data_IF_719630948893
#
_entry.id   IF_719630948893
#
_cell.length_a   1.000
_cell.length_b   1.000
_cell.length_c   1.000
_cell.angle_alpha   90.00
_cell.angle_beta   90.00
_cell.angle_gamma   90.00
#
_symmetry.space_group_name_H-M   'P 1'
#
loop_
_entity.id
_entity.type
_entity.pdbx_description
1 polymer ?
#
# COMPACT_ATOMS: atom_id res chain seq x y z
N UNK A 1 -3.20 -17.85 18.61
CA UNK A 1 -4.68 -18.71 18.01
C UNK A 1 -5.46 -18.23 19.29
N UNK A 2 -6.48 -16.89 18.51
CA UNK A 2 -7.55 -16.26 19.46
C UNK A 2 -8.41 -16.56 18.21
N UNK A 3 -9.91 -16.92 18.73
CA UNK A 3 -10.63 -17.70 18.29
C UNK A 3 -11.66 -16.11 17.53
N UNK A 4 -11.17 -14.88 17.96
CA UNK A 4 -11.67 -13.79 17.41
C UNK A 4 -10.91 -13.29 16.03
N UNK A 5 -9.79 -14.17 16.11
CA UNK A 5 -9.11 -13.64 14.96
C UNK A 5 -8.83 -15.03 13.85
N UNK A 6 -9.36 -15.79 14.02
CA UNK A 6 -9.51 -16.90 13.43
C UNK A 6 -11.12 -16.98 12.60
N UNK A 7 -12.20 -16.67 13.48
CA UNK A 7 -13.33 -16.22 12.97
C UNK A 7 -13.13 -14.84 12.08
N UNK A 8 -12.27 -14.01 12.38
CA UNK A 8 -12.50 -12.96 11.24
C UNK A 8 -11.91 -13.03 9.90
N UNK A 9 -10.58 -14.29 10.38
CA UNK A 9 -10.25 -14.57 8.71
C UNK A 9 -11.14 -15.47 7.95
N UNK A 10 -11.88 -16.15 8.86
CA UNK A 10 -12.84 -17.40 8.09
C UNK A 10 -14.05 -16.12 7.52
N UNK A 11 -14.61 -15.46 8.33
CA UNK A 11 -15.55 -14.57 7.85
C UNK A 11 -14.81 -13.61 6.28
N UNK A 12 -13.59 -13.40 6.44
CA UNK A 12 -13.20 -12.73 4.84
C UNK A 12 -12.38 -13.38 3.95
N UNK A 13 -12.89 -14.72 4.36
CA UNK A 13 -12.42 -15.79 3.11
C UNK A 13 -13.82 -16.49 2.66
N UNK A 14 -14.63 -16.78 3.48
CA UNK A 14 -16.07 -16.98 3.23
C UNK A 14 -17.36 -16.60 4.22
N UNK A 15 -17.75 -15.83 3.37
CA UNK A 15 -19.37 -14.89 4.18
C UNK A 15 -20.11 -16.06 4.58
N UNK A 16 -20.38 -17.03 3.80
CA UNK A 16 -21.68 -17.52 3.99
C UNK A 16 -21.35 -19.10 4.71
N UNK A 17 -19.94 -19.36 4.61
CA UNK A 17 -19.35 -20.79 5.45
C UNK A 17 -19.48 -19.66 7.35
N UNK A 18 -18.90 -18.36 7.40
CA UNK A 18 -19.12 -17.93 8.57
C UNK A 18 -20.46 -17.83 9.20
N UNK A 19 -21.38 -17.42 8.15
CA UNK A 19 -22.55 -17.78 8.71
C UNK A 19 -23.26 -18.91 9.38
N UNK A 20 -22.85 -19.80 8.98
CA UNK A 20 -23.40 -21.37 8.84
C UNK A 20 -22.50 -21.66 9.70
N UNK A 21 -21.51 -21.34 10.22
CA UNK A 21 -20.86 -21.70 12.05
C UNK A 21 -21.45 -21.27 12.60
N UNK A 22 -22.54 -20.35 12.94
CA UNK A 22 -23.01 -19.41 13.68
C UNK A 22 -22.18 -18.06 14.23
N UNK A 23 -21.17 -17.80 13.20
CA UNK A 23 -20.44 -16.52 13.57
C UNK A 23 -20.92 -15.37 13.22
N UNK A 24 -21.60 -14.46 13.53
CA UNK A 24 -22.19 -13.44 13.60
C UNK A 24 -21.21 -12.22 12.52
N UNK A 25 -21.04 -12.55 11.09
CA UNK A 25 -20.47 -12.33 10.07
C UNK A 25 -20.29 -10.29 10.41
N UNK A 26 -21.91 -10.04 10.81
CA UNK A 26 -21.70 -8.03 10.45
C UNK A 26 -20.79 -7.84 12.08
N UNK A 27 -20.98 -8.59 13.15
CA UNK A 27 -20.07 -7.86 13.53
C UNK A 27 -18.35 -8.36 13.58
N UNK A 28 -18.19 -9.09 12.65
CA UNK A 28 -16.64 -9.56 12.36
C UNK A 28 -16.26 -8.74 11.45
N UNK A 29 -17.47 -8.05 10.41
CA UNK A 29 -17.27 -6.87 9.32
C UNK A 29 -17.10 -5.22 10.08
N UNK A 30 -17.79 -5.36 11.09
CA UNK A 30 -17.34 -3.85 11.90
C UNK A 30 -16.15 -3.97 12.64
N UNK A 31 -15.85 -4.79 13.21
CA UNK A 31 -14.91 -4.63 14.27
C UNK A 31 -13.68 -4.70 12.95
N UNK A 32 -13.34 -5.54 11.70
CA UNK A 32 -12.21 -4.93 10.78
C UNK A 32 -12.50 -3.65 10.35
N UNK A 33 -13.92 -3.15 10.06
CA UNK A 33 -13.58 -1.39 9.61
C UNK A 33 -13.50 -0.27 10.79
N UNK A 34 -14.01 -1.06 12.22
CA UNK A 34 -12.67 -0.24 13.02
C UNK A 34 -11.88 -0.43 13.75
N UNK A 35 -10.71 -1.39 13.57
CA UNK A 35 -10.00 -1.53 13.24
C UNK A 35 -8.76 -1.21 12.07
N UNK A 36 -9.08 -1.03 10.83
CA UNK A 36 -9.25 -0.54 9.64
C UNK A 36 -8.78 0.79 10.10
N UNK A 37 -9.89 1.98 9.84
CA UNK A 37 -10.38 2.41 10.56
C UNK A 37 -9.21 3.64 11.40
N UNK A 38 -9.20 3.26 12.58
CA UNK A 38 -8.53 3.50 14.04
C UNK A 38 -7.19 3.61 13.25
N UNK A 39 -6.53 2.73 12.58
CA UNK A 39 -5.47 2.32 12.51
C UNK A 39 -5.10 3.91 11.11
N UNK A 40 -5.82 4.04 10.59
CA UNK A 40 -5.78 5.12 9.82
C UNK A 40 -6.10 6.37 10.43
N UNK A 41 -6.95 6.78 11.33
CA UNK A 41 -6.47 7.72 12.12
C UNK A 41 -5.93 8.26 13.45
N UNK A 42 -5.40 7.05 13.67
CA UNK A 42 -4.11 7.04 14.49
C UNK A 42 -2.57 7.34 13.93
N UNK A 43 -2.48 7.01 12.34
CA UNK A 43 -1.53 7.26 11.78
C UNK A 43 -1.71 8.94 11.28
N UNK A 44 -2.78 9.27 11.13
CA UNK A 44 -3.28 10.65 10.73
C UNK A 44 -2.65 11.58 12.09
N UNK A 45 -3.40 11.02 13.25
CA UNK A 45 -3.18 12.23 14.33
C UNK A 45 -1.85 11.66 14.87
N UNK A 46 -0.55 10.81 14.72
CA UNK A 46 0.32 11.08 14.88
C UNK A 46 1.71 12.11 13.69
N UNK A 47 1.10 11.88 11.99
CA UNK A 47 1.60 12.87 11.30
C UNK A 47 1.01 14.35 11.65
N UNK A 48 -0.33 14.87 12.65
CA UNK A 48 -0.68 15.94 12.95
C UNK A 48 0.12 16.45 14.23
N UNK A 49 0.81 15.53 14.94
CA UNK A 49 1.72 15.89 15.95
C UNK A 49 3.28 15.96 15.58
N UNK A 50 3.74 15.41 14.52
CA UNK A 50 5.12 15.30 14.05
C UNK A 50 5.22 16.85 13.43
N UNK A 51 4.22 17.39 12.56
CA UNK A 51 4.35 18.69 11.91
C UNK A 51 3.81 19.68 12.84
N UNK A 52 3.40 19.56 13.50
CA UNK A 52 2.37 20.29 14.93
C UNK A 52 1.26 21.30 14.60
N UNK A 53 0.73 21.09 12.93
CA UNK A 53 -0.44 21.56 13.14
C UNK A 53 -1.04 20.75 11.88
N UNK A 54 -2.83 20.63 11.81
CA UNK A 54 -3.15 20.19 10.30
C UNK A 54 -3.81 20.75 9.81
N UNK A 55 -3.51 20.57 8.57
CA UNK A 55 -4.12 21.29 7.19
C UNK A 55 -4.81 20.35 6.57
N UNK A 56 -5.89 20.69 5.74
CA UNK A 56 -6.79 19.69 4.65
C UNK A 56 -5.49 19.20 3.59
N UNK A 57 -4.98 20.38 3.41
CA UNK A 57 -3.23 20.27 2.19
C UNK A 57 -2.26 18.48 2.77
N UNK A 58 -2.61 18.70 3.96
CA UNK A 58 -1.41 17.81 4.52
C UNK A 58 -2.14 16.18 4.54
N UNK A 59 -3.23 16.17 4.25
CA UNK A 59 -4.07 15.10 4.37
C UNK A 59 -3.82 14.42 2.60
N UNK A 60 -4.12 15.18 1.95
CA UNK A 60 -4.55 14.49 0.10
C UNK A 60 -3.20 13.84 -0.03
N UNK A 61 -1.83 15.09 0.46
CA UNK A 61 -0.60 14.81 0.24
C UNK A 61 0.01 13.73 0.94
N UNK A 62 -0.37 13.15 1.91
CA UNK A 62 -0.34 12.00 2.68
C UNK A 62 -0.75 10.75 1.97
N UNK A 63 -1.80 10.86 1.58
CA UNK A 63 -3.26 9.62 0.60
C UNK A 63 -2.15 9.06 -0.66
N UNK A 64 -1.54 10.52 -1.31
CA UNK A 64 -0.82 10.10 -2.83
C UNK A 64 0.40 9.64 -2.65
N UNK A 65 0.94 9.85 -1.38
CA UNK A 65 2.50 9.27 -1.12
C UNK A 65 2.17 7.96 -0.69
N UNK A 66 1.06 7.81 -0.33
CA UNK A 66 0.78 6.26 0.41
C UNK A 66 0.35 4.96 -0.52
N UNK A 67 -0.22 5.54 -1.62
CA UNK A 67 -1.00 5.33 -2.90
C UNK A 67 0.31 4.98 -4.12
N UNK A 68 0.98 6.07 -3.93
CA UNK A 68 2.17 5.96 -4.93
C UNK A 68 2.79 4.87 -4.17
N UNK A 69 3.63 4.22 -3.00
CA UNK A 69 4.50 3.34 -2.31
C UNK A 69 4.05 2.14 -2.74
N UNK A 70 2.34 2.03 -2.48
CA UNK A 70 1.92 0.45 -2.71
C UNK A 70 1.71 0.64 -4.35
N UNK A 71 1.78 1.50 -5.22
CA UNK A 71 2.05 0.77 -6.55
C UNK A 71 3.27 0.78 -7.02
N UNK A 72 4.09 1.47 -6.58
CA UNK A 72 5.73 1.04 -6.28
C UNK A 72 6.01 -0.10 -6.49
N UNK A 73 5.34 -0.81 -5.03
CA UNK A 73 5.97 -1.78 -4.24
C UNK A 73 4.75 -2.86 -5.36
N UNK A 74 4.32 -3.05 -5.67
CA UNK A 74 3.37 -3.93 -6.42
C UNK A 74 4.25 -3.80 -7.94
N UNK A 75 4.72 -2.81 -8.39
CA UNK A 75 5.38 -3.00 -10.36
C UNK A 75 6.33 -3.53 -9.94
N UNK A 76 7.45 -3.32 -8.82
CA UNK A 76 8.55 -4.27 -8.28
C UNK A 76 8.34 -5.80 -7.98
N UNK A 77 7.20 -6.25 -7.25
CA UNK A 77 7.45 -7.55 -7.26
C UNK A 77 6.03 -8.33 -7.27
N UNK A 78 5.80 -8.91 -8.56
CA UNK A 78 4.13 -9.26 -9.06
C UNK A 78 4.05 -10.96 -8.02
N UNK A 79 2.66 -10.92 -7.94
CA UNK A 79 2.22 -12.07 -6.93
C UNK A 79 2.41 -12.69 -5.59
N UNK A 80 2.43 -11.74 -4.88
CA UNK A 80 3.09 -12.41 -3.50
C UNK A 80 1.95 -12.58 -2.48
N UNK A 81 2.10 -14.12 -1.79
CA UNK A 81 0.53 -13.97 -0.77
C UNK A 81 0.39 -12.48 0.33
N UNK A 82 -0.55 -12.33 0.98
CA UNK A 82 -1.45 -11.21 1.82
C UNK A 82 0.34 -11.17 2.61
N UNK A 83 0.71 -11.64 3.51
CA UNK A 83 1.68 -11.61 3.94
C UNK A 83 2.87 -10.93 4.11
N UNK A 84 3.85 -11.49 2.72
CA UNK A 84 4.70 -11.47 1.79
C UNK A 84 4.34 -9.82 1.46
N UNK A 85 3.42 -9.92 1.06
CA UNK A 85 2.79 -8.19 -0.11
C UNK A 85 2.57 -7.12 0.95
N UNK A 86 2.54 -7.32 2.44
CA UNK A 86 2.87 -6.01 3.34
C UNK A 86 4.53 -5.71 3.44
N UNK A 87 4.92 -6.56 3.31
CA UNK A 87 6.62 -6.58 3.82
C UNK A 87 7.12 -5.60 2.12
N UNK A 88 6.40 -6.28 1.13
CA UNK A 88 6.85 -5.59 -0.05
C UNK A 88 6.47 -4.09 -0.21
N UNK A 89 5.06 -3.48 0.49
CA UNK A 89 5.01 -2.00 0.16
C UNK A 89 5.42 -1.13 1.45
N UNK A 90 6.11 -2.23 2.86
CA UNK A 90 6.97 -1.08 3.50
C UNK A 90 8.74 -1.16 2.39
N UNK A 91 8.84 -2.18 1.69
CA UNK A 91 10.01 -2.16 0.79
C UNK A 91 9.79 -0.46 0.16
N UNK A 92 8.93 -1.01 -0.96
CA UNK A 92 8.04 0.24 -1.59
C UNK A 92 8.42 1.49 -1.06
N UNK A 93 7.92 1.68 0.23
CA UNK A 93 7.79 2.87 0.64
C UNK A 93 8.81 3.70 0.94
N UNK A 94 10.09 2.78 1.33
CA UNK A 94 11.33 3.10 1.66
C UNK A 94 12.03 3.57 0.18
N UNK A 95 11.79 2.86 -0.86
CA UNK A 95 12.62 2.54 -2.00
C UNK A 95 11.46 4.34 -2.58
N UNK A 96 10.54 4.34 -2.30
CA UNK A 96 9.88 6.01 -2.87
C UNK A 96 10.81 6.80 -2.24
N UNK A 97 10.84 6.77 -0.77
CA UNK A 97 11.66 7.57 0.03
C UNK A 97 13.29 7.95 -0.47
N UNK A 98 13.67 6.65 -1.06
CA UNK A 98 15.31 7.05 -1.76
C UNK A 98 14.85 7.80 -2.54
N UNK A 99 14.32 7.65 -3.67
CA UNK A 99 14.07 8.58 -5.10
C UNK A 99 13.65 9.73 -4.66
N UNK A 100 12.71 10.19 -3.80
CA UNK A 100 12.32 12.09 -3.43
C UNK A 100 14.04 12.74 -2.51
N UNK A 101 14.43 11.64 -1.80
CA UNK A 101 15.41 12.09 -1.33
C UNK A 101 16.70 12.56 -2.47
N UNK A 102 16.52 11.60 -3.49
CA UNK A 102 17.87 11.82 -4.22
C UNK A 102 17.48 13.47 -5.15
N UNK A 103 15.72 13.38 -5.40
CA UNK A 103 15.29 15.01 -6.44
C UNK A 103 15.65 15.40 -5.00
N UNK A 104 15.40 15.54 -4.26
CA UNK A 104 15.49 17.01 -3.54
C UNK A 104 16.89 17.50 -3.29
N UNK A 105 17.85 16.64 -3.30
CA UNK A 105 19.62 17.02 -3.34
C UNK A 105 19.66 18.19 -5.04
N UNK A 106 18.63 17.96 -5.81
CA UNK A 106 19.02 19.07 -7.35
C UNK A 106 17.90 20.51 -6.96
N UNK A 107 18.42 21.01 -5.44
CA UNK A 107 17.64 22.07 -5.10
C UNK A 107 16.43 22.84 -5.79
N UNK A 108 15.50 21.91 -5.42
CA UNK A 108 13.66 22.26 -6.29
C UNK A 108 13.19 22.23 -4.92
N UNK A 109 12.11 23.00 -5.16
CA UNK A 109 10.95 24.09 -4.57
C UNK A 109 10.37 22.90 -4.02
N UNK A 110 10.06 22.74 -2.65
CA UNK A 110 8.89 22.16 -2.12
C UNK A 110 7.46 21.93 -2.82
N UNK A 111 6.92 22.98 -3.79
CA UNK A 111 5.74 22.39 -3.96
C UNK A 111 5.99 21.89 -5.59
N UNK A 112 7.21 21.80 -6.28
CA UNK A 112 7.76 21.37 -7.29
C UNK A 112 7.86 19.80 -7.49
N UNK A 113 8.15 19.87 -6.09
CA UNK A 113 8.55 17.85 -5.43
C UNK A 113 7.31 17.26 -5.77
N UNK A 114 6.14 17.77 -5.28
CA UNK A 114 4.98 17.23 -5.63
C UNK A 114 4.43 17.06 -6.76
N UNK A 115 4.73 17.82 -7.87
CA UNK A 115 4.56 17.69 -9.30
C UNK A 115 5.32 16.79 -9.88
N UNK A 116 6.55 16.87 -9.67
CA UNK A 116 7.94 15.99 -9.99
C UNK A 116 7.63 14.40 -9.56
N UNK A 117 6.91 14.20 -8.26
CA UNK A 117 6.88 13.12 -7.80
C UNK A 117 5.02 12.19 -8.27
N UNK A 118 4.32 12.85 -8.81
CA UNK A 118 3.12 12.90 -9.64
C UNK A 118 3.59 12.51 -11.05
N UNK A 119 4.91 12.96 -11.61
CA UNK A 119 5.30 12.63 -13.18
C UNK A 119 6.18 11.51 -12.91
N UNK A 120 6.70 11.30 -12.03
CA UNK A 120 7.66 10.01 -12.08
C UNK A 120 6.59 8.68 -11.47
N UNK A 121 5.46 9.35 -10.82
CA UNK A 121 4.73 7.83 -10.27
C UNK A 121 4.08 7.36 -11.82
N UNK A 122 3.60 8.55 -12.30
CA UNK A 122 2.65 8.12 -14.60
C UNK A 122 3.67 7.46 -14.77
N UNK A 123 5.33 8.00 -15.11
CA UNK A 123 6.06 6.96 -15.85
C UNK A 123 6.31 5.91 -15.66
N UNK A 124 6.18 5.15 -13.99
CA UNK A 124 6.51 4.35 -13.00
C UNK A 124 5.12 3.07 -13.59
N UNK A 125 3.89 3.90 -13.40
CA UNK A 125 2.70 3.09 -13.56
C UNK A 125 2.82 3.40 -15.88
N UNK A 126 3.42 3.99 -16.58
CA UNK A 126 3.64 3.43 -17.51
C UNK A 126 4.35 2.20 -17.93
N UNK A 127 4.81 1.72 -17.40
CA UNK A 127 6.00 0.96 -17.79
C UNK A 127 5.84 -0.37 -17.48
N UNK A 128 4.95 -0.77 -16.86
CA UNK A 128 4.09 -2.17 -16.43
C UNK A 128 3.09 -2.07 -18.10
N UNK A 129 2.22 -1.27 -18.37
CA UNK A 129 1.38 -0.90 -19.32
C UNK A 129 2.18 -1.03 -20.62
N UNK A 130 3.79 -0.88 -20.58
CA UNK A 130 3.80 -0.70 -21.91
C UNK A 130 5.04 -1.89 -22.08
N UNK A 131 5.22 -2.50 -21.07
CA UNK A 131 5.63 -4.14 -21.02
C UNK A 131 4.71 -5.29 -21.54
N UNK A 132 3.37 -4.61 -20.92
CA UNK A 132 2.12 -5.45 -21.45
C UNK A 132 1.92 -5.28 -22.89
N UNK A 133 1.76 -4.01 -23.56
CA UNK A 133 1.29 -3.48 -25.16
C UNK A 133 2.76 -4.29 -25.60
N UNK A 134 3.75 -4.25 -25.56
CA UNK A 134 5.42 -4.52 -26.27
C UNK A 134 5.54 -5.92 -26.23
N UNK A 135 4.75 -7.44 -25.48
CA UNK A 135 4.33 -8.40 -25.42
C UNK A 135 5.78 -9.10 -24.68
N UNK A 136 6.76 -8.36 -23.96
CA UNK A 136 8.25 -8.85 -23.55
C UNK A 136 7.86 -9.48 -22.28
N UNK A 137 7.46 -10.82 -22.68
CA UNK A 137 7.98 -11.97 -21.58
C UNK A 137 9.19 -12.11 -21.01
N UNK A 138 9.35 -11.25 -20.03
CA UNK A 138 10.28 -11.09 -19.02
C UNK A 138 10.75 -12.91 -18.60
N UNK A 139 12.15 -13.35 -19.76
CA UNK A 139 12.18 -14.65 -19.28
C UNK A 139 12.23 -14.89 -17.92
N UNK A 140 11.82 -16.25 -17.51
CA UNK A 140 11.53 -16.80 -16.17
C UNK A 140 13.00 -17.35 -15.91
N UNK A 141 13.85 -16.82 -16.16
CA UNK A 141 15.25 -17.40 -15.15
C UNK A 141 15.01 -17.77 -13.93
N UNK A 142 14.93 -19.02 -13.57
CA UNK A 142 15.22 -20.01 -12.94
C UNK A 142 15.10 -19.37 -11.32
N UNK A 143 14.21 -19.90 -10.77
CA UNK A 143 14.60 -20.57 -9.62
C UNK A 143 13.58 -22.07 -9.54
N UNK A 144 14.47 -22.68 -10.11
CA UNK A 144 14.05 -24.66 -9.62
C UNK A 144 13.85 -24.67 -8.35
N UNK A 145 13.21 -25.34 -8.23
CA UNK A 145 12.78 -26.86 -7.10
C UNK A 145 14.32 -27.15 -6.34
N UNK A 146 14.34 -26.80 -5.20
CA UNK A 146 15.40 -27.66 -4.73
C UNK A 146 14.63 -27.84 -2.99
#
# INVERSE_FOLDING_TARGET
NTQLGLALRATGDNEAMGQANSIKVDRMKMLGYMIGNGLIALSGALLAQNNGYADLNMGVGTIVIGLASIILAEVMIKYLPLGKRLWSIVLGSVLYRMIIVFILTTDIDAQMIKLVSAILLALILYVPELRAKLGVKTSKSLTKEG
#
